data_IF_012201121284
#
_entry.id   IF_012201121284
#
_cell.length_a   1.000
_cell.length_b   1.000
_cell.length_c   1.000
_cell.angle_alpha   90.00
_cell.angle_beta   90.00
_cell.angle_gamma   90.00
#
_symmetry.space_group_name_H-M   'P 1'
#
loop_
_entity.id
_entity.type
_entity.pdbx_description
1 polymer ?
#
# COMPACT_ATOMS: atom_id res chain seq x y z
N UNK A 1 -14.24 -23.56 -12.77
CA UNK A 1 -13.27 -22.74 -13.03
C UNK A 1 -11.91 -23.78 -13.88
N UNK A 2 -11.18 -23.46 -15.34
CA UNK A 2 -9.78 -24.58 -15.19
C UNK A 2 -9.17 -23.33 -15.54
N UNK A 3 -8.05 -23.72 -14.76
CA UNK A 3 -7.35 -22.04 -14.80
C UNK A 3 -6.06 -23.10 -15.05
N UNK A 4 -5.24 -23.08 -16.13
CA UNK A 4 -4.45 -23.60 -16.90
C UNK A 4 -2.79 -22.89 -15.94
N UNK A 5 -2.27 -23.61 -14.91
CA UNK A 5 -1.37 -22.85 -14.66
C UNK A 5 -0.09 -23.34 -14.35
N UNK A 6 1.21 -23.19 -14.89
CA UNK A 6 2.40 -23.79 -14.79
C UNK A 6 2.92 -24.31 -13.74
N UNK A 7 3.50 -24.90 -13.57
CA UNK A 7 4.24 -25.45 -12.33
C UNK A 7 4.47 -24.91 -11.58
N UNK A 8 5.44 -24.19 -11.93
CA UNK A 8 5.50 -23.44 -10.73
C UNK A 8 4.76 -22.20 -10.38
N UNK A 9 4.00 -21.54 -11.12
CA UNK A 9 2.88 -20.79 -10.32
C UNK A 9 1.86 -21.38 -9.63
N UNK A 10 1.75 -23.02 -9.82
CA UNK A 10 0.92 -23.55 -8.94
C UNK A 10 1.28 -23.69 -7.53
N UNK A 11 3.09 -23.88 -7.69
CA UNK A 11 3.69 -24.37 -6.37
C UNK A 11 3.67 -22.77 -5.67
N UNK A 12 3.55 -21.80 -5.86
CA UNK A 12 3.79 -20.47 -5.29
C UNK A 12 2.51 -20.15 -4.49
N UNK A 13 1.85 -20.80 -5.35
CA UNK A 13 0.02 -20.54 -5.03
C UNK A 13 -0.35 -21.62 -3.74
N UNK A 14 0.70 -23.19 -3.94
CA UNK A 14 0.39 -23.57 -2.45
C UNK A 14 0.91 -22.92 -1.44
N UNK A 15 2.09 -23.00 -1.73
CA UNK A 15 2.98 -21.97 -0.53
C UNK A 15 2.27 -20.95 0.22
N UNK A 16 1.52 -20.12 -0.79
CA UNK A 16 0.29 -18.97 -0.29
C UNK A 16 -0.85 -19.41 0.68
N UNK A 17 -1.09 -20.31 -0.20
CA UNK A 17 -2.51 -20.30 0.66
C UNK A 17 -2.23 -21.03 1.91
N UNK A 18 -1.28 -22.06 2.29
CA UNK A 18 -0.63 -22.85 3.50
C UNK A 18 0.09 -21.45 4.82
N UNK A 19 0.56 -20.53 3.77
CA UNK A 19 0.72 -18.84 5.01
C UNK A 19 -0.13 -18.27 4.99
N UNK A 20 -1.35 -18.16 4.11
CA UNK A 20 -2.49 -16.89 4.91
C UNK A 20 -3.42 -18.24 5.43
N UNK A 21 -2.93 -19.52 5.67
CA UNK A 21 -4.00 -20.12 6.36
C UNK A 21 -5.31 -20.21 5.55
N UNK A 22 -5.31 -21.10 3.99
CA UNK A 22 -6.31 -21.50 3.40
C UNK A 22 -5.98 -22.93 3.43
N UNK A 23 -7.23 -24.00 2.99
CA UNK A 23 -6.70 -25.22 2.83
C UNK A 23 -6.55 -25.69 1.51
N UNK A 24 -6.53 -24.98 0.37
CA UNK A 24 -6.78 -25.12 -0.88
C UNK A 24 -6.04 -23.87 -1.93
N UNK A 25 -5.53 -23.65 -2.79
CA UNK A 25 -5.26 -23.05 -4.11
C UNK A 25 -6.88 -22.84 -4.39
N UNK A 26 -7.34 -23.52 -4.48
CA UNK A 26 -9.09 -23.14 -4.78
C UNK A 26 -9.87 -21.98 -4.11
N UNK A 27 -9.47 -22.45 -2.67
CA UNK A 27 -10.37 -21.70 -1.33
C UNK A 27 -9.54 -20.17 -1.34
N UNK A 28 -8.43 -20.32 -1.44
CA UNK A 28 -7.41 -19.18 -1.59
C UNK A 28 -8.27 -18.23 -2.91
N UNK A 29 -8.09 -18.53 -3.83
CA UNK A 29 -8.30 -18.09 -4.89
C UNK A 29 -9.95 -17.53 -4.90
N UNK A 30 -10.74 -18.08 -4.53
CA UNK A 30 -12.38 -18.00 -5.02
C UNK A 30 -12.36 -17.14 -3.72
N UNK A 31 -12.15 -17.12 -2.21
CA UNK A 31 -12.30 -15.89 -1.48
C UNK A 31 -11.14 -14.37 -2.13
N UNK A 32 -10.26 -14.78 -2.96
CA UNK A 32 -9.61 -13.70 -3.98
C UNK A 32 -10.86 -12.82 -4.68
N UNK A 33 -11.03 -13.79 -5.22
CA UNK A 33 -11.99 -13.55 -6.41
C UNK A 33 -13.71 -12.91 -5.91
N UNK A 34 -14.13 -13.47 -4.64
CA UNK A 34 -15.37 -13.15 -4.14
C UNK A 34 -14.84 -11.69 -3.09
N UNK A 35 -13.90 -11.04 -2.77
CA UNK A 35 -12.94 -9.92 -2.65
C UNK A 35 -13.35 -9.12 -3.56
N UNK A 36 -12.67 -9.61 -4.95
CA UNK A 36 -12.52 -8.46 -6.44
C UNK A 36 -13.63 -8.14 -6.45
N UNK A 37 -15.01 -9.39 -6.44
CA UNK A 37 -16.26 -8.98 -7.34
C UNK A 37 -16.97 -8.04 -5.90
N UNK A 38 -17.02 -7.85 -4.85
CA UNK A 38 -17.78 -7.56 -3.75
C UNK A 38 -17.43 -6.18 -3.46
N UNK A 39 -15.70 -6.03 -4.09
CA UNK A 39 -15.02 -4.77 -3.49
C UNK A 39 -14.94 -3.65 -5.22
N UNK A 40 -16.05 -2.84 -4.74
CA UNK A 40 -16.35 -1.99 -5.94
C UNK A 40 -14.75 -1.12 -6.01
N UNK A 41 -14.18 -0.93 -7.59
CA UNK A 41 -12.74 -1.30 -7.87
C UNK A 41 -11.64 -0.69 -6.70
N UNK A 42 -10.76 -2.02 -6.81
CA UNK A 42 -9.44 -1.28 -6.01
C UNK A 42 -9.26 -0.17 -6.15
N UNK A 43 -9.46 0.54 -7.86
CA UNK A 43 -9.28 1.88 -8.52
C UNK A 43 -10.50 2.81 -7.64
N UNK A 44 -11.13 2.64 -7.05
CA UNK A 44 -11.98 3.42 -6.07
C UNK A 44 -11.30 3.33 -4.93
N UNK A 45 -11.18 2.67 -4.29
CA UNK A 45 -10.59 2.30 -2.86
C UNK A 45 -9.26 3.50 -3.11
N UNK A 46 -8.38 3.94 -4.02
CA UNK A 46 -6.95 4.09 -4.00
C UNK A 46 -7.05 5.39 -4.98
N UNK A 47 -8.47 5.58 -5.60
CA UNK A 47 -8.58 6.91 -5.93
C UNK A 47 -8.74 8.57 -5.06
N UNK A 48 -8.05 9.38 -4.79
CA UNK A 48 -8.58 10.43 -4.61
C UNK A 48 -9.43 11.27 -4.90
N UNK A 49 -10.16 11.37 -4.79
CA UNK A 49 -10.82 12.75 -5.28
C UNK A 49 -10.21 13.37 -5.62
N UNK A 50 -11.36 14.89 -6.64
CA UNK A 50 -10.33 15.62 -7.21
C UNK A 50 -10.27 16.94 -5.81
N UNK A 51 -11.01 16.76 -4.70
CA UNK A 51 -10.65 17.50 -3.51
C UNK A 51 -9.49 17.16 -3.05
N UNK A 52 -9.47 15.83 -2.73
CA UNK A 52 -8.13 15.49 -1.93
C UNK A 52 -7.06 15.20 -2.83
N UNK A 53 -7.51 14.99 -4.12
CA UNK A 53 -5.97 15.22 -4.89
C UNK A 53 -5.46 16.89 -4.82
N UNK A 54 -6.61 17.61 -4.66
CA UNK A 54 -5.97 19.00 -4.88
C UNK A 54 -5.24 19.16 -3.19
N UNK A 55 -6.04 18.87 -2.47
CA UNK A 55 -5.39 18.99 -1.01
C UNK A 55 -4.26 18.21 -0.93
N UNK A 56 -3.94 17.62 -1.45
CA UNK A 56 -2.60 16.77 -1.45
C UNK A 56 -1.35 17.65 -2.46
N UNK A 57 -2.04 17.85 -3.46
CA UNK A 57 -1.21 18.99 -4.03
C UNK A 57 -0.39 20.29 -3.42
N UNK A 58 -1.35 21.04 -3.01
CA UNK A 58 -1.29 21.77 -2.56
C UNK A 58 -0.23 21.95 -1.33
N UNK A 59 -0.04 20.65 -0.88
CA UNK A 59 0.14 20.38 0.75
C UNK A 59 2.11 20.42 0.15
N UNK A 60 1.67 19.43 -1.08
CA UNK A 60 3.56 19.42 -1.56
C UNK A 60 3.55 20.73 -2.49
N UNK A 61 3.24 21.44 -2.98
CA UNK A 61 3.44 22.79 -3.32
C UNK A 61 4.13 23.60 -1.78
N UNK A 62 3.44 23.52 -1.20
CA UNK A 62 3.89 24.41 0.39
C UNK A 62 4.90 24.01 0.51
N UNK A 63 5.69 22.72 0.81
CA UNK A 63 6.52 22.05 1.50
C UNK A 63 7.89 22.16 0.59
N UNK A 64 7.77 22.33 -0.60
CA UNK A 64 8.88 22.73 -1.97
C UNK A 64 8.76 24.41 -1.56
N UNK A 65 7.97 25.28 -1.25
CA UNK A 65 7.94 26.62 -1.38
C UNK A 65 8.96 26.92 0.22
N UNK A 66 8.20 26.23 0.72
CA UNK A 66 8.99 25.95 2.58
C UNK A 66 10.77 25.82 1.91
N UNK A 67 10.53 24.81 1.48
CA UNK A 67 11.92 24.10 1.43
C UNK A 67 12.92 25.58 0.50
N UNK A 68 12.57 25.89 -0.63
CA UNK A 68 12.94 26.72 -1.41
C UNK A 68 12.87 28.03 -0.73
N UNK A 69 12.55 28.76 0.32
CA UNK A 69 12.57 29.89 1.26
C UNK A 69 13.86 29.41 2.38
N UNK A 70 14.00 28.41 2.54
CA UNK A 70 15.21 27.74 3.45
C UNK A 70 14.40 27.88 5.02
N UNK A 71 13.03 27.65 4.87
CA UNK A 71 12.56 27.51 6.42
C UNK A 71 12.03 26.12 6.02
N UNK A 72 11.50 25.33 5.05
CA UNK A 72 11.70 23.86 4.84
C UNK A 72 12.32 22.65 5.82
N UNK A 73 12.37 22.03 6.71
CA UNK A 73 12.59 20.96 7.54
C UNK A 73 13.26 19.72 6.37
N UNK A 74 14.45 19.36 6.43
CA UNK A 74 14.56 18.08 5.47
C UNK A 74 13.82 16.96 5.95
N UNK A 75 13.31 16.01 5.27
CA UNK A 75 12.15 15.40 5.51
C UNK A 75 12.63 14.12 6.70
N UNK A 76 14.27 13.85 6.00
CA UNK A 76 14.81 12.98 7.00
C UNK A 76 14.85 13.26 8.26
N UNK A 77 15.13 14.60 8.30
CA UNK A 77 15.55 15.32 9.42
C UNK A 77 14.07 15.04 10.79
N UNK A 78 13.01 15.40 10.27
CA UNK A 78 11.70 15.70 10.16
C UNK A 78 11.20 14.06 10.89
N UNK A 79 11.56 13.30 10.51
CA UNK A 79 11.37 11.90 10.62
C UNK A 79 12.02 11.21 11.84
N UNK A 80 13.23 11.58 12.38
CA UNK A 80 14.03 11.24 12.65
C UNK A 80 13.92 12.35 14.36
N UNK A 81 13.58 13.62 14.37
CA UNK A 81 13.25 13.96 15.39
C UNK A 81 11.93 13.46 15.66
N UNK A 82 11.00 13.17 14.77
CA UNK A 82 9.87 12.19 15.14
C UNK A 82 9.70 10.93 15.49
N UNK A 83 10.50 10.28 15.27
CA UNK A 83 11.21 9.07 15.57
C UNK A 83 11.61 9.20 17.37
N UNK A 84 12.28 10.30 17.64
CA UNK A 84 13.49 10.47 18.63
C UNK A 84 12.08 10.74 20.10
N UNK A 85 11.05 11.81 19.69
CA UNK A 85 9.90 12.11 20.49
C UNK A 85 9.04 10.92 21.04
N UNK A 86 9.41 9.92 19.95
CA UNK A 86 8.52 8.74 20.24
C UNK A 86 9.12 8.06 20.84
N UNK A 87 10.47 7.99 21.20
CA UNK A 87 10.95 6.81 21.94
C UNK A 87 11.64 5.48 20.46
N UNK A 88 11.76 6.00 19.24
CA UNK A 88 12.45 5.39 18.52
C UNK A 88 13.88 5.80 18.26
N UNK A 89 14.80 5.12 18.68
CA UNK A 89 16.38 5.24 17.85
C UNK A 89 16.82 4.46 16.80
N UNK A 90 17.26 5.40 15.81
CA UNK A 90 17.92 4.20 14.41
C UNK A 90 18.97 3.21 14.91
N UNK A 91 18.77 2.25 15.43
CA UNK A 91 19.54 1.47 15.44
C UNK A 91 19.58 0.61 14.63
#
# INVERSE_FOLDING_TARGET
MQIDLSPADRQKLEQLAKETGFDSVESLVGEHLRFLANFESAREILALNERELSESLATCDRGIAELEAGAGQDAVTALQELGRRRGFSAE
#
